data_IF_230193067868
#
_entry.id   IF_230193067868
#
_cell.length_a   1.000
_cell.length_b   1.000
_cell.length_c   1.000
_cell.angle_alpha   90.00
_cell.angle_beta   90.00
_cell.angle_gamma   90.00
#
_symmetry.space_group_name_H-M   'P 1'
#
loop_
_entity.id
_entity.type
_entity.pdbx_description
1 polymer ?
#
# COMPACT_ATOMS: atom_id res chain seq x y z
N UNK A 1 -0.79 -6.04 1.40
CA UNK A 1 -1.30 -5.60 2.08
C UNK A 1 -0.53 -5.59 3.38
N UNK A 2 0.31 -4.76 4.21
CA UNK A 2 1.03 -4.97 5.27
C UNK A 2 0.45 -3.97 6.89
N UNK A 3 0.44 -4.38 8.05
CA UNK A 3 -0.11 -3.26 8.92
C UNK A 3 1.42 -3.02 9.70
N UNK A 4 1.84 -1.93 10.05
CA UNK A 4 3.18 -1.66 11.14
C UNK A 4 2.80 -1.62 12.62
N UNK A 5 3.18 -2.82 13.02
CA UNK A 5 3.23 -3.28 14.73
C UNK A 5 3.79 -2.27 15.57
N UNK A 6 4.78 -1.03 14.62
CA UNK A 6 5.15 -0.34 15.66
C UNK A 6 4.16 1.16 16.10
N UNK A 7 3.48 0.99 15.10
CA UNK A 7 2.45 2.00 15.34
C UNK A 7 0.84 1.32 16.55
N UNK A 8 -0.39 2.22 16.60
CA UNK A 8 -1.54 1.98 17.70
C UNK A 8 -2.61 1.26 16.92
N UNK A 9 -2.92 -0.30 16.44
CA UNK A 9 -3.61 -0.65 15.81
C UNK A 9 -5.49 -0.44 15.62
N UNK A 10 -5.16 0.30 16.94
CA UNK A 10 -6.84 0.95 17.20
C UNK A 10 -7.26 1.40 16.64
N UNK A 11 -7.36 2.07 15.52
CA UNK A 11 -7.87 2.56 14.46
C UNK A 11 -8.66 1.27 13.43
N UNK A 12 -7.80 0.60 13.19
CA UNK A 12 -8.12 -1.11 12.58
C UNK A 12 -9.57 -1.57 13.00
N UNK A 13 -9.52 -1.58 14.25
CA UNK A 13 -11.04 -2.16 15.15
C UNK A 13 -11.77 -1.29 15.15
N UNK A 14 -11.32 0.13 15.50
CA UNK A 14 -13.00 1.24 15.84
C UNK A 14 -13.55 2.23 14.72
N UNK A 15 -12.87 1.80 13.68
CA UNK A 15 -13.11 2.33 12.41
C UNK A 15 -13.66 1.71 11.21
N UNK A 16 -14.22 2.23 10.16
CA UNK A 16 -15.00 1.38 9.01
C UNK A 16 -14.42 1.76 8.26
N UNK A 17 -13.72 0.74 6.87
CA UNK A 17 -13.06 1.14 5.90
C UNK A 17 -13.49 2.52 4.59
N UNK A 18 -14.42 2.75 5.17
CA UNK A 18 -14.60 4.50 4.54
C UNK A 18 -13.87 5.50 5.35
N UNK A 19 -14.00 5.29 6.63
CA UNK A 19 -13.57 6.61 7.91
C UNK A 19 -11.81 5.91 7.93
N UNK A 20 -10.93 4.82 7.60
CA UNK A 20 -9.92 4.56 7.26
C UNK A 20 -9.67 4.76 6.08
N UNK A 21 -10.05 4.98 4.80
CA UNK A 21 -9.73 5.10 4.09
C UNK A 21 -9.15 7.25 3.54
N UNK A 22 -10.35 7.95 4.54
CA UNK A 22 -10.39 8.90 4.25
C UNK A 22 -8.85 9.40 5.66
N UNK A 23 -8.77 9.12 6.09
CA UNK A 23 -7.65 8.80 7.16
C UNK A 23 -6.93 8.59 6.98
N UNK A 24 -6.44 7.48 5.94
CA UNK A 24 -5.35 7.03 5.09
C UNK A 24 -4.65 8.12 4.56
N UNK A 25 -5.77 8.73 3.55
CA UNK A 25 -5.74 10.34 2.80
C UNK A 25 -5.24 11.11 3.32
N UNK A 26 -5.87 11.72 4.52
CA UNK A 26 -5.45 12.90 4.75
C UNK A 26 -3.86 13.33 5.66
N UNK A 27 -3.35 14.24 5.04
CA UNK A 27 -1.99 14.49 5.20
C UNK A 27 -1.72 14.23 6.85
N UNK A 28 -0.55 14.18 6.99
CA UNK A 28 -0.39 14.12 9.05
C UNK A 28 -0.67 15.42 9.77
N UNK A 29 -0.09 16.73 9.13
CA UNK A 29 -0.50 17.75 9.41
C UNK A 29 -1.86 18.31 10.04
N UNK A 30 -3.06 17.40 8.90
CA UNK A 30 -4.42 17.70 9.06
C UNK A 30 -4.73 16.31 10.22
N UNK A 31 -4.12 15.70 10.56
CA UNK A 31 -4.80 14.97 11.32
C UNK A 31 -4.97 15.29 12.86
N UNK A 32 -4.10 16.48 13.37
CA UNK A 32 -4.31 16.84 14.51
C UNK A 32 -3.85 15.74 15.56
N UNK A 33 -5.12 15.15 16.67
CA UNK A 33 -4.27 14.93 17.55
C UNK A 33 -4.44 12.88 16.93
N UNK A 34 -5.27 13.00 16.24
CA UNK A 34 -5.74 11.71 15.33
C UNK A 34 -4.64 10.44 15.33
N UNK A 35 -4.37 9.07 15.34
CA UNK A 35 -3.69 8.02 15.03
C UNK A 35 -3.80 7.90 13.64
N UNK A 36 -2.83 7.93 12.76
CA UNK A 36 -2.77 7.62 11.51
C UNK A 36 -2.70 6.06 11.60
N UNK A 37 -3.96 5.65 10.10
CA UNK A 37 -3.97 4.36 10.01
C UNK A 37 -2.75 3.56 10.08
N UNK A 38 -2.50 2.60 10.43
CA UNK A 38 -1.30 2.03 10.75
C UNK A 38 -0.82 0.39 9.46
N UNK A 39 -1.01 0.92 8.72
CA UNK A 39 -1.41 0.09 7.18
C UNK A 39 -0.17 0.82 6.10
N UNK A 40 0.16 -0.43 5.22
CA UNK A 40 1.24 0.25 4.27
C UNK A 40 0.76 -1.15 2.99
N UNK A 41 0.71 -0.73 1.64
CA UNK A 41 1.34 -1.46 0.41
C UNK A 41 2.56 -1.65 0.20
N UNK A 42 3.09 -2.96 -0.01
CA UNK A 42 4.36 -3.39 0.16
C UNK A 42 4.19 -4.10 -1.51
N UNK A 43 4.87 -2.99 -2.57
CA UNK A 43 4.44 -3.86 -4.39
C UNK A 43 5.62 -4.17 -4.41
N UNK A 44 5.66 -5.71 -4.65
CA UNK A 44 6.53 -6.64 -4.98
C UNK A 44 7.01 -6.88 -6.02
N UNK A 45 6.61 -5.99 -7.07
CA UNK A 45 7.35 -5.67 -8.51
C UNK A 45 8.26 -4.48 -8.38
N UNK A 46 8.56 -3.87 -7.49
CA UNK A 46 9.36 -2.79 -6.77
C UNK A 46 10.50 -2.78 -5.91
N UNK A 47 11.21 -4.06 -5.76
CA UNK A 47 12.15 -4.21 -5.03
C UNK A 47 11.88 -3.89 -3.95
N UNK A 48 11.24 -4.61 -2.78
CA UNK A 48 10.71 -4.66 -1.64
C UNK A 48 12.20 -5.24 -0.82
N UNK A 49 12.22 -4.64 -0.02
CA UNK A 49 13.05 -5.36 0.96
C UNK A 49 12.43 -5.95 2.69
N UNK A 50 12.29 -7.08 2.52
CA UNK A 50 11.45 -8.58 3.34
C UNK A 50 12.56 -9.50 3.80
N UNK A 51 12.81 -9.40 5.29
CA UNK A 51 13.27 -10.64 6.02
C UNK A 51 12.31 -10.92 6.81
N UNK A 52 12.72 -12.36 7.23
CA UNK A 52 11.89 -12.63 8.46
C UNK A 52 12.23 -12.39 9.74
N UNK A 53 11.09 -12.57 10.85
CA UNK A 53 11.41 -11.11 11.72
C UNK A 53 12.34 -11.64 12.47
N UNK A 54 13.05 -13.38 12.57
CA UNK A 54 14.46 -13.63 13.35
C UNK A 54 15.51 -12.54 12.73
N UNK A 55 15.44 -12.05 11.48
CA UNK A 55 16.60 -11.29 11.12
C UNK A 55 17.00 -10.36 11.99
N UNK A 56 15.69 -9.65 12.28
CA UNK A 56 15.99 -8.13 13.38
C UNK A 56 16.42 -9.29 14.94
N UNK A 57 17.27 -8.98 15.28
CA UNK A 57 18.02 -9.29 16.36
C UNK A 57 17.67 -8.52 17.84
N UNK A 58 17.41 -8.89 18.74
CA UNK A 58 16.82 -7.90 19.85
C UNK A 58 17.91 -6.88 20.05
N UNK A 59 19.24 -6.89 19.72
CA UNK A 59 20.43 -6.05 20.26
C UNK A 59 20.03 -5.15 19.26
N UNK A 60 19.94 -5.74 17.52
CA UNK A 60 19.51 -4.51 16.84
C UNK A 60 18.22 -3.76 16.69
N UNK A 61 17.06 -4.61 17.24
CA UNK A 61 15.64 -4.01 17.57
C UNK A 61 16.07 -2.74 18.71
N UNK A 62 16.69 -3.20 19.60
CA UNK A 62 16.93 -2.13 20.82
C UNK A 62 17.80 -0.90 20.21
N UNK A 63 18.72 -1.11 19.10
CA UNK A 63 19.58 0.27 18.87
C UNK A 63 18.64 1.14 17.96
N UNK A 64 17.83 0.60 17.00
CA UNK A 64 17.10 1.46 16.13
C UNK A 64 15.57 1.78 16.79
N UNK A 65 15.61 1.52 18.02
CA UNK A 65 14.48 1.98 19.16
C UNK A 65 13.14 1.14 18.69
N UNK A 66 13.35 -0.12 18.02
CA UNK A 66 11.80 -1.08 18.19
C UNK A 66 11.66 -1.79 19.24
N UNK A 67 10.82 -1.73 19.85
CA UNK A 67 9.99 -2.43 20.91
C UNK A 67 9.40 -3.57 20.33
N UNK A 68 10.14 -5.12 20.21
CA UNK A 68 9.61 -6.26 20.18
C UNK A 68 8.53 -6.50 20.89
N UNK A 69 8.28 -6.72 22.01
CA UNK A 69 7.41 -7.27 22.95
C UNK A 69 6.06 -6.43 22.25
N UNK A 70 5.80 -4.69 22.27
CA UNK A 70 4.55 -4.84 22.11
C UNK A 70 4.29 -4.65 20.62
N UNK A 71 5.37 -5.14 20.00
CA UNK A 71 5.21 -5.29 18.80
C UNK A 71 4.41 -6.67 18.73
N UNK A 72 4.76 -7.72 19.33
CA UNK A 72 4.27 -8.97 19.68
C UNK A 72 3.35 -8.93 20.19
N UNK A 73 2.83 -8.43 20.87
CA UNK A 73 1.58 -7.85 21.31
C UNK A 73 0.36 -6.81 20.81
N UNK A 74 0.35 -6.14 20.33
CA UNK A 74 0.01 -5.83 18.95
C UNK A 74 -0.73 -7.17 17.60
N UNK A 75 0.17 -7.77 17.59
CA UNK A 75 0.22 -8.86 16.46
C UNK A 75 -0.86 -9.84 16.92
N UNK A 76 -0.69 -10.26 18.24
CA UNK A 76 -1.97 -11.45 19.23
C UNK A 76 -3.05 -10.22 19.13
N UNK A 77 -3.13 -9.16 19.55
CA UNK A 77 -4.39 -8.46 19.55
C UNK A 77 -5.24 -8.54 17.76
N UNK A 78 -4.60 -7.99 17.14
CA UNK A 78 -4.75 -7.78 15.55
C UNK A 78 -5.40 -9.52 14.89
N UNK A 79 -4.42 -10.81 16.19
CA UNK A 79 -4.94 -11.86 15.07
C UNK A 79 -6.48 -12.43 15.46
N UNK A 80 -6.57 -11.57 16.93
CA UNK A 80 -8.26 -11.95 17.79
C UNK A 80 -9.17 -11.23 16.94
N UNK A 81 -9.17 -10.50 16.02
CA UNK A 81 -9.93 -9.77 15.24
C UNK A 81 -9.81 -10.20 13.32
N UNK A 82 -10.15 -11.40 13.14
CA UNK A 82 -9.99 -11.64 11.70
C UNK A 82 -10.45 -10.40 10.87
N UNK A 83 -11.70 -10.03 11.28
CA UNK A 83 -12.47 -9.18 10.27
C UNK A 83 -11.54 -7.43 9.67
N UNK A 84 -10.93 -7.58 10.63
CA UNK A 84 -9.62 -6.73 9.81
C UNK A 84 -9.15 -6.81 9.00
N UNK A 85 -9.10 -7.94 8.48
CA UNK A 85 -8.43 -8.54 7.11
C UNK A 85 -9.45 -8.41 5.64
N UNK A 86 -10.65 -8.00 5.72
CA UNK A 86 -12.22 -7.76 4.94
C UNK A 86 -11.84 -6.27 4.67
N UNK A 87 -12.35 -5.52 5.91
CA UNK A 87 -11.90 -3.96 5.93
C UNK A 87 -10.88 -3.51 5.37
N UNK A 88 -9.39 -3.97 5.35
CA UNK A 88 -8.35 -3.94 4.96
C UNK A 88 -8.54 -4.16 3.12
N UNK A 89 -9.08 -5.25 3.05
CA UNK A 89 -9.68 -5.69 1.29
C UNK A 89 -10.24 -4.57 0.97
N UNK A 90 -11.46 -4.51 1.07
CA UNK A 90 -12.92 -3.47 1.16
C UNK A 90 -12.21 -1.84 1.02
N UNK A 91 -11.47 -1.28 2.52
CA UNK A 91 -10.51 -0.02 2.28
C UNK A 91 -9.23 0.41 0.92
N UNK A 92 -8.70 -0.76 0.36
CA UNK A 92 -8.15 -0.89 -0.92
C UNK A 92 -8.77 -1.27 -2.32
N UNK A 93 -9.95 -1.29 -2.04
CA UNK A 93 -11.01 -1.55 -3.27
C UNK A 93 -11.90 -0.37 -3.65
N UNK A 94 -11.65 1.09 -2.79
CA UNK A 94 -12.59 2.06 -2.83
C UNK A 94 -11.77 2.94 -3.91
N UNK A 95 -12.24 3.06 -5.01
CA UNK A 95 -11.64 3.47 -6.66
C UNK A 95 -11.59 4.97 -5.79
N UNK A 96 -10.36 5.24 -5.88
CA UNK A 96 -10.44 7.15 -6.29
C UNK A 96 -10.36 7.76 -7.33
N UNK A 97 -11.62 8.22 -7.77
CA UNK A 97 -11.66 9.42 -9.15
C UNK A 97 -10.88 10.70 -9.23
N UNK A 98 -9.84 9.98 -10.23
CA UNK A 98 -9.09 10.93 -10.31
C UNK A 98 -9.31 11.91 -12.11
N UNK A 99 -9.53 12.98 -12.21
CA UNK A 99 -9.58 13.64 -13.57
C UNK A 99 -9.12 13.22 -14.58
N UNK A 100 -9.69 12.51 -15.60
CA UNK A 100 -8.86 12.13 -16.89
C UNK A 100 -8.29 13.28 -17.09
N UNK A 101 -7.41 12.80 -18.46
CA UNK A 101 -6.51 13.90 -18.13
C UNK A 101 -6.40 13.46 -20.34
N UNK A 102 -6.66 14.56 -20.77
CA UNK A 102 -6.27 14.50 -22.26
C UNK A 102 -5.08 14.51 -23.25
N UNK A 103 -3.76 14.27 -21.95
CA UNK A 103 -2.57 14.14 -22.73
C UNK A 103 -2.23 12.89 -22.49
N UNK A 104 -1.82 12.51 -23.91
CA UNK A 104 -1.99 10.98 -23.69
C UNK A 104 -0.03 10.57 -22.95
N UNK A 105 0.71 11.64 -22.84
CA UNK A 105 1.90 10.86 -21.98
C UNK A 105 1.75 10.69 -20.63
N UNK A 106 0.38 10.86 -20.10
CA UNK A 106 0.01 10.76 -19.06
C UNK A 106 -0.56 9.12 -18.52
N UNK A 107 -1.23 8.83 -19.50
CA UNK A 107 -2.16 7.38 -20.14
C UNK A 107 -1.37 5.91 -19.45
N UNK A 108 -0.24 5.95 -19.32
CA UNK A 108 1.04 5.29 -19.12
C UNK A 108 0.28 3.76 -17.94
N UNK A 109 -0.76 4.46 -17.21
CA UNK A 109 -0.94 3.64 -16.36
C UNK A 109 -2.70 2.85 -16.55
N UNK A 110 -2.97 3.72 -17.38
CA UNK A 110 -4.82 3.24 -17.79
C UNK A 110 -5.25 1.66 -18.20
N UNK A 111 -4.14 1.40 -18.69
CA UNK A 111 -4.04 -0.31 -19.02
C UNK A 111 -3.33 -0.88 -19.44
N UNK A 112 -2.91 -1.79 -19.45
CA UNK A 112 -2.38 -2.87 -20.59
C UNK A 112 -2.58 -2.72 -22.02
N UNK A 113 -1.53 -2.78 -22.82
CA UNK A 113 -2.04 -2.75 -24.59
C UNK A 113 -2.15 -4.27 -24.75
N UNK A 114 -3.07 -4.81 -25.85
CA UNK A 114 -3.75 -5.87 -26.65
C UNK A 114 -2.82 -6.62 -26.91
N UNK A 115 -2.44 -8.05 -27.06
CA UNK A 115 -1.67 -8.77 -28.51
C UNK A 115 -1.62 -8.24 -29.38
N UNK A 116 -2.41 -7.61 -30.04
CA UNK A 116 -2.92 -7.46 -31.24
C UNK A 116 -1.71 -5.71 -31.45
N UNK A 117 -2.20 -4.80 -30.47
CA UNK A 117 -1.49 -3.58 -30.14
C UNK A 117 0.00 -3.85 -30.30
N UNK A 118 0.77 -4.67 -29.28
CA UNK A 118 2.01 -4.96 -29.30
C UNK A 118 2.39 -5.36 -30.24
N UNK A 119 1.91 -6.29 -31.25
CA UNK A 119 2.36 -6.49 -32.21
C UNK A 119 2.43 -5.45 -33.21
N UNK A 120 1.38 -4.53 -33.11
CA UNK A 120 1.19 -3.07 -34.42
C UNK A 120 2.20 -2.72 -34.33
N UNK A 121 2.65 -2.26 -32.63
CA UNK A 121 3.87 -1.16 -32.42
C UNK A 121 4.88 -1.69 -32.64
N UNK A 122 5.56 -3.45 -33.05
CA UNK A 122 6.48 -4.17 -33.16
C UNK A 122 6.88 -3.47 -35.08
N UNK A 123 5.69 -3.70 -35.48
CA UNK A 123 5.82 -3.67 -36.54
C UNK A 123 6.33 -2.29 -37.30
N UNK A 124 5.34 -1.36 -36.88
CA UNK A 124 5.79 0.61 -36.84
C UNK A 124 7.02 1.24 -36.04
N UNK A 125 7.83 -0.06 -35.31
CA UNK A 125 9.34 0.20 -34.70
C UNK A 125 10.01 -0.18 -35.80
N UNK A 126 10.12 -1.16 -36.29
CA UNK A 126 10.58 -1.94 -37.48
C UNK A 126 10.51 -0.97 -39.18
N UNK A 127 9.42 -0.37 -39.37
CA UNK A 127 9.07 0.75 -40.43
C UNK A 127 9.97 1.84 -40.80
N UNK A 128 10.37 1.94 -41.99
CA UNK A 128 11.49 2.75 -41.94
C UNK A 128 10.72 4.74 -41.76
N UNK A 129 11.08 5.30 -41.36
CA UNK A 129 10.25 6.59 -40.66
C UNK A 129 9.83 7.08 -42.03
N UNK A 130 10.20 6.92 -43.54
CA UNK A 130 9.28 7.49 -44.64
C UNK A 130 8.70 6.68 -45.38
N UNK A 131 7.92 5.47 -45.09
CA UNK A 131 6.89 4.77 -45.28
C UNK A 131 5.63 5.49 -44.99
#
# INVERSE_FOLDING_TARGET
IVIDLAKDPQPLFALSAEQLHERLYTKREDLDELLPVPVKLVHLNKCPILAPAKTLTAENAASIGIDREQSLAKLAQIRQHPEVREKLVQLFSIERAFADSDDVASKLYDGFFSPADRAARAIIRQTEPHN
#
